data_IF_835529454380
#
_entry.id   IF_835529454380
#
_cell.length_a   1.000
_cell.length_b   1.000
_cell.length_c   1.000
_cell.angle_alpha   90.00
_cell.angle_beta   90.00
_cell.angle_gamma   90.00
#
_symmetry.space_group_name_H-M   'P 1'
#
loop_
_entity.id
_entity.type
_entity.pdbx_description
1 polymer ?
#
# COMPACT_ATOMS: atom_id res chain seq x y z
N UNK A 1 33.08 -78.27 -10.94
CA UNK A 1 33.35 -76.90 -10.20
C UNK A 1 33.36 -75.76 -10.85
N UNK A 2 32.64 -74.59 -10.59
CA UNK A 2 32.55 -73.32 -11.07
C UNK A 2 30.98 -73.47 -12.01
N UNK A 3 29.54 -73.63 -11.56
CA UNK A 3 28.47 -72.77 -11.44
C UNK A 3 28.16 -71.43 -10.56
N UNK A 4 29.14 -71.61 -9.76
CA UNK A 4 28.85 -70.48 -8.42
C UNK A 4 28.97 -69.10 -8.67
N UNK A 5 29.45 -68.59 -9.78
CA UNK A 5 29.56 -67.15 -10.31
C UNK A 5 28.62 -66.49 -11.34
N UNK A 6 27.32 -67.21 -11.22
CA UNK A 6 26.19 -66.47 -12.44
C UNK A 6 25.59 -65.66 -11.43
N UNK A 7 26.13 -64.66 -10.75
CA UNK A 7 25.44 -64.11 -10.09
C UNK A 7 25.75 -62.49 -9.19
N UNK A 8 27.02 -62.43 -10.07
CA UNK A 8 28.36 -61.75 -9.52
C UNK A 8 27.60 -60.45 -10.48
N UNK A 9 26.75 -59.06 -9.89
CA UNK A 9 26.53 -57.85 -10.86
C UNK A 9 27.71 -57.46 -11.52
N UNK A 10 28.25 -57.54 -12.41
CA UNK A 10 29.58 -56.58 -12.85
C UNK A 10 29.14 -55.34 -13.46
N UNK A 11 29.04 -54.51 -12.43
CA UNK A 11 29.03 -53.15 -12.79
C UNK A 11 30.24 -52.47 -13.69
N UNK A 12 29.51 -52.08 -14.46
CA UNK A 12 30.48 -51.04 -15.65
C UNK A 12 31.46 -49.91 -14.95
N UNK A 13 32.61 -50.02 -15.37
CA UNK A 13 33.41 -48.98 -14.38
C UNK A 13 32.41 -47.34 -14.18
N UNK A 14 32.39 -47.11 -15.45
CA UNK A 14 31.47 -46.22 -15.49
C UNK A 14 30.11 -45.42 -14.48
N UNK A 15 29.54 -46.35 -14.37
CA UNK A 15 28.58 -46.56 -13.83
C UNK A 15 29.17 -46.35 -12.28
N UNK A 16 29.59 -47.28 -11.52
CA UNK A 16 30.38 -46.89 -10.29
C UNK A 16 31.29 -45.92 -10.40
N UNK A 17 31.81 -45.26 -11.09
CA UNK A 17 32.32 -43.94 -11.17
C UNK A 17 31.52 -42.49 -11.35
N UNK A 18 30.36 -42.69 -11.45
CA UNK A 18 29.41 -41.99 -11.36
C UNK A 18 28.35 -42.03 -10.17
N UNK A 19 28.41 -43.37 -9.75
CA UNK A 19 27.92 -43.52 -7.96
C UNK A 19 28.47 -42.57 -7.20
N UNK A 20 29.99 -42.94 -7.18
CA UNK A 20 31.15 -42.45 -6.28
C UNK A 20 31.23 -40.79 -6.65
N UNK A 21 30.63 -40.12 -7.97
CA UNK A 21 30.84 -38.51 -8.00
C UNK A 21 29.27 -38.20 -7.13
N UNK A 22 28.09 -39.18 -7.62
CA UNK A 22 27.30 -38.57 -7.31
C UNK A 22 27.12 -39.09 -5.68
N UNK A 23 27.98 -39.62 -4.64
CA UNK A 23 27.28 -39.48 -3.21
C UNK A 23 28.74 -38.62 -2.85
N UNK A 24 29.11 -38.05 -3.38
CA UNK A 24 30.26 -37.10 -3.17
C UNK A 24 29.53 -35.64 -3.60
N UNK A 25 28.72 -35.75 -4.34
CA UNK A 25 28.06 -34.45 -4.94
C UNK A 25 26.61 -34.09 -3.88
N UNK A 26 26.18 -35.30 -3.43
CA UNK A 26 25.48 -35.69 -2.22
C UNK A 26 25.38 -34.90 -1.16
N UNK A 27 26.82 -35.52 -1.04
CA UNK A 27 27.34 -35.69 0.54
C UNK A 27 28.22 -33.91 0.83
N UNK A 28 28.32 -33.17 -0.33
CA UNK A 28 28.58 -31.99 -0.27
C UNK A 28 27.64 -31.25 -0.46
N UNK A 29 26.33 -31.26 -0.82
CA UNK A 29 25.28 -30.24 -1.06
C UNK A 29 24.94 -30.56 0.22
N UNK A 30 24.52 -31.65 1.01
CA UNK A 30 23.74 -31.88 2.14
C UNK A 30 25.20 -30.59 3.43
N UNK A 31 26.34 -31.00 3.43
CA UNK A 31 27.21 -29.78 4.12
C UNK A 31 26.46 -28.50 4.01
N UNK A 32 26.84 -28.03 2.43
CA UNK A 32 26.51 -26.70 2.17
C UNK A 32 24.95 -26.22 3.00
N UNK A 33 23.73 -27.05 2.46
CA UNK A 33 22.74 -26.96 3.61
C UNK A 33 23.15 -26.54 4.42
N UNK A 34 23.35 -27.35 5.37
CA UNK A 34 23.64 -27.29 6.77
C UNK A 34 24.47 -26.03 7.23
N UNK A 35 25.82 -25.48 6.55
CA UNK A 35 26.71 -24.46 6.66
C UNK A 35 25.81 -23.27 6.11
N UNK A 36 24.74 -23.12 5.47
CA UNK A 36 23.80 -22.04 5.18
C UNK A 36 23.13 -22.04 5.97
N UNK A 37 22.39 -22.60 6.52
CA UNK A 37 21.12 -23.13 7.49
C UNK A 37 21.72 -22.22 9.17
N UNK A 38 23.06 -22.49 8.84
CA UNK A 38 23.91 -22.34 10.40
C UNK A 38 24.61 -21.05 10.46
N UNK A 39 24.98 -20.71 9.10
CA UNK A 39 25.21 -19.13 9.17
C UNK A 39 23.78 -18.25 9.29
N UNK A 40 22.82 -18.44 8.51
CA UNK A 40 21.58 -17.60 8.48
C UNK A 40 21.33 -17.92 9.98
N UNK A 41 21.32 -18.65 11.15
CA UNK A 41 20.70 -18.90 11.93
C UNK A 41 21.81 -17.83 12.75
N UNK A 42 23.28 -17.63 12.75
CA UNK A 42 23.81 -17.06 13.49
C UNK A 42 23.54 -15.61 12.48
N UNK A 43 23.27 -15.13 11.69
CA UNK A 43 23.43 -13.48 11.29
C UNK A 43 21.85 -13.25 11.93
N UNK A 44 20.52 -14.37 12.20
CA UNK A 44 19.79 -13.86 12.51
C UNK A 44 19.88 -13.58 14.01
N UNK A 45 20.51 -14.86 14.32
CA UNK A 45 20.26 -14.55 15.90
C UNK A 45 21.30 -13.36 16.60
N UNK A 46 22.39 -12.70 15.78
CA UNK A 46 22.87 -11.66 15.80
C UNK A 46 22.29 -10.01 15.65
N UNK A 47 21.47 -9.87 15.03
CA UNK A 47 20.50 -8.92 14.83
C UNK A 47 18.91 -9.21 15.28
N UNK A 48 18.74 -10.14 15.59
CA UNK A 48 16.95 -10.21 15.75
C UNK A 48 16.53 -9.87 17.57
N UNK A 49 16.02 -9.27 17.86
CA UNK A 49 15.48 -8.67 19.15
C UNK A 49 14.07 -8.84 19.13
N UNK A 50 13.82 -10.00 20.01
CA UNK A 50 12.05 -10.09 19.80
C UNK A 50 11.65 -8.88 20.72
N UNK A 51 10.28 -7.73 20.42
CA UNK A 51 9.97 -7.38 21.05
C UNK A 51 9.22 -7.79 22.52
N UNK A 52 10.00 -7.00 23.21
CA UNK A 52 8.46 -7.46 24.70
C UNK A 52 7.63 -6.69 24.39
N UNK A 53 6.84 -7.24 23.88
CA UNK A 53 5.12 -6.27 23.78
C UNK A 53 4.05 -7.33 25.45
N UNK A 54 3.53 -6.46 26.51
CA UNK A 54 2.51 -6.49 27.12
C UNK A 54 1.07 -6.33 26.77
N UNK A 55 0.14 -7.35 27.13
CA UNK A 55 -1.22 -6.48 27.48
C UNK A 55 -1.41 -5.25 27.84
N UNK A 56 -1.84 -4.62 27.62
CA UNK A 56 -2.30 -2.49 27.53
C UNK A 56 -1.56 -1.84 27.43
N UNK A 57 -0.20 -2.43 26.40
CA UNK A 57 0.64 -1.19 26.02
C UNK A 57 -0.03 -0.75 24.62
N UNK A 58 0.67 0.75 24.30
CA UNK A 58 0.12 1.13 23.11
C UNK A 58 0.41 1.04 22.18
N UNK A 59 0.49 0.59 21.01
CA UNK A 59 1.31 0.24 19.79
C UNK A 59 0.98 0.51 18.49
N UNK A 60 1.73 1.21 17.58
CA UNK A 60 1.23 1.36 15.95
C UNK A 60 1.08 0.24 15.39
N UNK A 61 0.13 0.09 14.39
CA UNK A 61 0.12 -0.69 13.66
C UNK A 61 0.43 0.03 11.97
N UNK A 62 1.60 -0.92 10.87
CA UNK A 62 1.74 -0.80 9.71
C UNK A 62 0.86 -0.52 8.96
N UNK A 63 0.29 0.24 7.88
CA UNK A 63 -0.21 0.55 6.70
C UNK A 63 0.06 -0.29 5.87
N UNK A 64 0.46 -1.33 5.69
CA UNK A 64 1.12 -2.11 4.58
C UNK A 64 0.23 -2.73 4.37
N UNK A 65 -0.51 -3.30 4.78
CA UNK A 65 -1.45 -4.18 4.01
C UNK A 65 -3.42 -3.49 4.81
N UNK A 66 -3.42 -2.10 4.57
CA UNK A 66 -4.33 -1.56 4.48
C UNK A 66 -4.20 -0.95 3.95
N UNK A 67 -5.42 -1.56 2.32
CA UNK A 67 -5.78 -1.04 1.50
C UNK A 67 -7.11 0.12 1.01
N UNK A 68 -7.94 0.06 2.52
CA UNK A 68 -9.11 0.93 2.73
C UNK A 68 -8.75 2.20 3.46
N UNK A 69 -7.71 2.53 3.60
CA UNK A 69 -7.35 3.85 3.86
C UNK A 69 -7.91 5.09 2.75
N UNK A 70 -8.83 6.18 3.35
CA UNK A 70 -9.04 7.34 2.26
C UNK A 70 -8.13 7.78 1.68
N UNK A 71 -6.77 8.12 2.43
CA UNK A 71 -5.32 8.41 1.78
C UNK A 71 -5.37 7.80 0.94
N UNK A 72 -4.35 8.16 -0.11
CA UNK A 72 -3.11 7.65 -0.84
C UNK A 72 -2.13 6.76 -0.78
N UNK A 73 -1.47 5.78 -0.82
CA UNK A 73 -0.52 5.01 -0.84
C UNK A 73 0.93 5.82 -0.24
N UNK A 74 0.99 7.42 -1.11
CA UNK A 74 2.22 7.62 -1.09
C UNK A 74 2.11 9.02 0.26
N UNK A 75 1.23 9.28 0.48
CA UNK A 75 0.56 10.64 1.41
C UNK A 75 0.13 10.28 2.80
N UNK A 76 -0.14 8.77 2.94
CA UNK A 76 -0.50 7.93 4.42
C UNK A 76 0.79 7.89 5.20
N UNK A 77 0.29 8.00 6.46
CA UNK A 77 1.45 7.65 7.51
C UNK A 77 1.64 6.17 7.23
N UNK A 78 3.05 5.68 7.57
CA UNK A 78 3.25 4.33 7.51
C UNK A 78 2.74 3.68 9.05
N UNK A 79 2.57 3.98 9.69
CA UNK A 79 1.71 3.47 10.84
C UNK A 79 0.75 4.31 11.45
N UNK A 80 -0.22 3.16 11.68
CA UNK A 80 -1.65 3.96 12.54
C UNK A 80 -1.72 3.72 14.08
N UNK A 81 -2.50 5.18 14.66
CA UNK A 81 -3.16 4.96 16.09
C UNK A 81 -1.52 4.63 16.91
N UNK A 82 -1.70 4.98 18.26
CA UNK A 82 -1.59 4.30 19.33
C UNK A 82 -2.72 3.33 19.80
N UNK A 83 -2.84 2.34 19.25
CA UNK A 83 -4.11 1.34 19.65
C UNK A 83 -3.36 0.64 20.89
N UNK A 84 -4.33 -0.25 21.44
CA UNK A 84 -4.28 -1.05 23.38
C UNK A 84 -3.99 -2.41 22.62
N UNK A 85 -3.37 -2.95 22.94
CA UNK A 85 -2.79 -4.54 23.20
C UNK A 85 -3.96 -5.10 24.08
N UNK A 86 -4.78 -6.37 23.81
CA UNK A 86 -5.54 -6.54 24.26
C UNK A 86 -5.26 -7.98 24.99
N UNK A 87 -4.59 -8.71 23.91
CA UNK A 87 -3.72 -9.84 24.62
C UNK A 87 -2.71 -10.66 23.56
N UNK A 88 -1.60 -11.02 23.72
CA UNK A 88 -0.56 -11.72 22.94
C UNK A 88 -0.63 -12.98 22.84
N UNK A 89 -0.95 -13.58 20.92
CA UNK A 89 -1.02 -14.67 20.64
C UNK A 89 0.60 -15.56 20.10
N UNK A 90 0.79 -16.00 21.47
CA UNK A 90 2.53 -16.68 21.53
C UNK A 90 3.20 -15.76 21.43
N UNK A 91 4.12 -15.80 20.63
CA UNK A 91 5.53 -14.93 20.07
C UNK A 91 5.58 -14.37 18.70
N UNK A 92 4.41 -14.46 18.23
CA UNK A 92 4.43 -14.32 16.51
C UNK A 92 3.21 -13.02 16.55
N UNK A 93 1.88 -12.81 17.46
CA UNK A 93 1.13 -11.97 17.13
C UNK A 93 0.43 -11.47 18.04
N UNK A 94 0.08 -10.39 18.02
CA UNK A 94 -0.92 -9.54 18.83
C UNK A 94 -2.37 -8.93 18.86
N UNK A 95 -2.91 -9.45 19.53
CA UNK A 95 -4.46 -8.73 19.22
C UNK A 95 -4.64 -7.32 20.11
N UNK A 96 -4.82 -6.34 19.01
CA UNK A 96 -5.15 -5.27 19.14
C UNK A 96 -6.53 -4.32 18.85
N UNK A 97 -7.23 -3.69 20.10
CA UNK A 97 -7.86 -3.05 19.42
C UNK A 97 -8.13 -1.89 18.68
N UNK A 98 -9.21 -2.36 17.53
CA UNK A 98 -8.77 -1.16 16.61
C UNK A 98 -10.32 -0.34 16.84
N UNK A 99 -10.55 0.90 16.46
CA UNK A 99 -11.01 1.87 16.50
C UNK A 99 -12.46 1.56 15.35
N UNK A 100 -13.29 2.08 15.24
CA UNK A 100 -14.58 1.36 14.56
C UNK A 100 -13.87 1.73 13.24
N UNK A 101 -13.48 2.71 12.74
CA UNK A 101 -12.63 3.48 11.32
C UNK A 101 -11.95 1.95 10.75
N UNK A 102 -11.27 0.95 11.63
CA UNK A 102 -10.72 0.66 11.12
C UNK A 102 -11.19 -1.20 11.82
N UNK A 103 -12.89 -0.92 12.11
CA UNK A 103 -13.09 -2.47 12.24
C UNK A 103 -13.68 -3.26 11.24
N UNK A 104 -13.67 -3.21 9.84
CA UNK A 104 -13.02 -4.20 8.87
C UNK A 104 -12.09 -4.94 8.99
N UNK A 105 -10.86 -4.34 9.51
CA UNK A 105 -9.79 -5.60 9.68
C UNK A 105 -9.69 -6.23 10.61
N UNK A 106 -9.06 -7.20 10.13
CA UNK A 106 -8.66 -8.29 11.42
C UNK A 106 -8.01 -7.81 12.45
N UNK A 107 -8.52 -8.20 13.95
CA UNK A 107 -7.74 -7.66 15.40
C UNK A 107 -6.58 -8.27 15.48
N UNK A 108 -6.10 -9.44 14.93
CA UNK A 108 -4.74 -9.90 15.23
C UNK A 108 -3.80 -9.61 14.09
N UNK A 109 -2.95 -8.97 14.66
CA UNK A 109 -1.68 -8.40 13.79
C UNK A 109 0.04 -9.15 14.23
N UNK A 110 0.26 -9.69 13.29
CA UNK A 110 2.04 -10.16 13.27
C UNK A 110 2.80 -9.05 13.96
N UNK A 111 3.61 -9.35 14.69
CA UNK A 111 4.24 -8.67 16.09
C UNK A 111 5.48 -7.82 15.25
N UNK A 112 5.51 -8.06 13.75
CA UNK A 112 6.78 -7.57 12.90
C UNK A 112 5.74 -5.81 12.24
N UNK A 113 4.87 -6.50 12.30
CA UNK A 113 3.91 -5.55 11.60
C UNK A 113 3.38 -4.32 13.18
N UNK A 114 4.03 -3.94 13.78
CA UNK A 114 3.42 -3.82 15.24
C UNK A 114 4.68 -3.05 15.75
N UNK A 115 4.67 -1.98 16.19
CA UNK A 115 6.09 -0.51 16.84
C UNK A 115 4.89 -0.40 18.33
N UNK A 116 6.05 -0.67 19.20
CA UNK A 116 5.49 -0.09 20.45
C UNK A 116 5.54 2.04 20.38
N UNK A 117 4.19 2.40 20.92
CA UNK A 117 4.06 3.80 20.97
C UNK A 117 5.39 4.23 22.09
N UNK A 118 5.87 5.28 22.25
CA UNK A 118 6.51 6.11 22.75
C UNK A 118 5.57 7.70 22.83
N UNK A 119 4.83 7.82 23.66
CA UNK A 119 4.12 9.08 24.14
C UNK A 119 5.24 10.18 24.33
N UNK A 120 5.17 11.15 22.96
CA UNK A 120 5.96 11.95 23.30
C UNK A 120 6.32 12.92 24.59
N UNK A 121 6.65 12.96 25.07
CA UNK A 121 7.50 13.64 26.47
C UNK A 121 7.45 15.47 26.31
N UNK A 122 6.45 16.05 26.16
CA UNK A 122 6.77 17.74 25.89
C UNK A 122 7.26 18.20 26.45
N UNK A 123 8.19 17.74 27.37
CA UNK A 123 8.96 18.47 28.82
C UNK A 123 10.78 17.80 27.99
N UNK A 124 10.99 16.84 27.58
CA UNK A 124 11.90 16.37 27.12
C UNK A 124 12.15 17.14 25.76
N UNK A 125 11.11 17.67 25.35
CA UNK A 125 11.29 18.48 24.00
C UNK A 125 10.66 19.72 23.24
N UNK A 126 10.68 20.77 24.32
CA UNK A 126 9.75 21.75 24.31
C UNK A 126 9.69 22.34 22.72
N UNK A 127 10.62 22.37 22.19
CA UNK A 127 10.75 23.17 20.71
C UNK A 127 10.36 22.35 19.76
N UNK A 128 9.81 20.83 20.03
CA UNK A 128 8.88 20.13 19.30
C UNK A 128 7.17 19.96 19.09
N UNK A 129 6.61 21.71 18.80
CA UNK A 129 5.40 21.80 18.83
C UNK A 129 4.65 20.54 18.15
N UNK A 130 4.02 19.62 18.28
CA UNK A 130 2.65 18.66 17.29
C UNK A 130 1.86 20.35 16.17
N UNK A 131 2.55 19.71 14.67
CA UNK A 131 1.53 20.86 14.08
C UNK A 131 0.29 19.81 14.57
N UNK A 132 -1.07 20.34 14.39
CA UNK A 132 -2.00 20.69 14.39
C UNK A 132 -2.53 19.55 12.84
N UNK A 133 -2.98 18.27 12.90
CA UNK A 133 -3.63 17.71 12.09
C UNK A 133 -4.69 18.58 11.06
N UNK A 134 -4.11 19.03 9.71
CA UNK A 134 -4.89 19.94 9.21
C UNK A 134 -6.38 18.97 8.92
N UNK A 135 -7.25 20.13 9.21
CA UNK A 135 -9.16 20.33 8.91
C UNK A 135 -8.96 19.13 8.12
N UNK A 136 -9.95 18.20 7.79
CA UNK A 136 -10.40 17.10 6.59
C UNK A 136 -11.31 18.36 5.68
N UNK A 137 -10.92 18.09 4.37
CA UNK A 137 -11.55 18.96 3.95
C UNK A 137 -12.80 18.64 3.22
N UNK A 138 -13.80 19.06 4.30
CA UNK A 138 -14.85 18.91 3.49
C UNK A 138 -15.23 19.70 2.26
N UNK A 139 -15.72 18.69 1.62
CA UNK A 139 -15.88 19.13 0.16
C UNK A 139 -17.47 19.80 0.52
N UNK A 140 -17.23 21.40 0.84
CA UNK A 140 -18.50 21.83 0.59
C UNK A 140 -19.34 21.54 -0.35
N UNK A 141 -20.44 21.03 -0.52
CA UNK A 141 -21.39 21.13 -1.36
C UNK A 141 -21.91 22.50 -2.39
N UNK A 142 -20.99 22.33 -3.63
CA UNK A 142 -20.54 23.48 -4.28
C UNK A 142 -21.78 24.36 -4.71
N UNK A 143 -22.01 25.32 -3.83
CA UNK A 143 -23.18 26.18 -4.31
C UNK A 143 -22.56 26.86 -5.80
N UNK A 144 -23.83 26.98 -6.84
CA UNK A 144 -23.69 27.00 -8.14
C UNK A 144 -22.83 28.57 -8.19
N UNK A 145 -21.65 28.32 -8.43
CA UNK A 145 -20.64 29.68 -8.89
C UNK A 145 -21.28 30.28 -10.24
N UNK A 146 -21.81 31.41 -10.33
CA UNK A 146 -22.19 32.04 -11.40
C UNK A 146 -21.06 32.10 -12.77
N UNK A 147 -21.76 31.72 -13.82
CA UNK A 147 -20.93 31.38 -14.59
C UNK A 147 -20.11 32.48 -15.45
N UNK A 148 -19.07 33.09 -16.03
CA UNK A 148 -18.14 34.43 -16.41
C UNK A 148 -19.09 33.63 -17.92
N UNK A 149 -18.08 33.23 -18.58
CA UNK A 149 -18.31 32.63 -19.74
C UNK A 149 -17.50 31.39 -20.00
N UNK A 150 -17.77 30.71 -21.63
CA UNK A 150 -17.53 29.29 -21.86
C UNK A 150 -16.10 30.03 -23.20
N UNK A 151 -15.35 29.03 -22.83
CA UNK A 151 -13.58 29.49 -23.49
C UNK A 151 -13.75 28.75 -24.43
N UNK A 152 -13.69 27.34 -23.77
CA UNK A 152 -13.62 26.07 -25.43
C UNK A 152 -14.76 24.98 -25.51
N UNK A 153 -14.33 24.40 -26.39
CA UNK A 153 -15.33 23.45 -26.77
C UNK A 153 -15.01 22.09 -27.09
N UNK A 154 -14.69 21.05 -26.73
CA UNK A 154 -14.36 19.79 -27.22
C UNK A 154 -15.24 18.75 -27.52
N UNK A 155 -14.98 17.52 -28.08
CA UNK A 155 -15.83 16.34 -28.26
C UNK A 155 -15.32 15.41 -27.85
N UNK A 156 -16.01 14.99 -27.03
CA UNK A 156 -15.40 13.27 -26.31
C UNK A 156 -16.10 12.18 -26.61
N UNK A 157 -15.74 11.01 -26.95
CA UNK A 157 -16.58 9.50 -27.39
C UNK A 157 -16.61 9.10 -25.67
N UNK A 158 -17.46 8.79 -24.88
CA UNK A 158 -17.83 7.95 -23.54
C UNK A 158 -18.60 6.90 -23.96
N UNK A 159 -18.34 5.61 -23.73
CA UNK A 159 -19.43 4.70 -24.20
C UNK A 159 -20.06 4.42 -25.95
N UNK A 160 -19.38 4.94 -26.47
CA UNK A 160 -20.04 4.78 -27.90
C UNK A 160 -20.83 6.12 -28.48
N UNK A 161 -21.02 7.11 -27.18
CA UNK A 161 -21.59 8.63 -27.46
C UNK A 161 -20.76 9.63 -28.12
N UNK A 162 -20.79 10.50 -28.83
CA UNK A 162 -19.94 11.58 -29.06
C UNK A 162 -21.01 12.71 -27.94
N UNK A 163 -20.16 12.98 -26.83
CA UNK A 163 -20.31 14.07 -26.20
C UNK A 163 -19.63 15.31 -26.40
N UNK A 164 -20.08 16.48 -26.15
CA UNK A 164 -19.54 17.91 -26.15
C UNK A 164 -19.48 18.46 -24.38
N UNK A 165 -18.43 18.54 -24.34
CA UNK A 165 -17.86 19.33 -23.07
C UNK A 165 -17.44 20.87 -23.46
N UNK A 166 -18.12 21.72 -22.58
CA UNK A 166 -17.49 22.96 -22.41
C UNK A 166 -16.43 23.60 -21.33
N UNK A 167 -15.46 24.58 -21.19
CA UNK A 167 -14.77 24.74 -20.70
C UNK A 167 -15.51 26.35 -20.17
N UNK A 168 -15.70 26.12 -18.90
CA UNK A 168 -16.34 27.08 -18.37
C UNK A 168 -15.64 27.75 -17.21
N UNK A 169 -15.89 29.25 -17.28
CA UNK A 169 -14.84 29.71 -16.78
C UNK A 169 -16.26 30.55 -15.91
N UNK A 170 -15.35 30.52 -14.23
CA UNK A 170 -16.34 31.20 -13.02
C UNK A 170 -15.92 32.52 -13.01
N UNK A 171 -17.42 33.34 -12.61
CA UNK A 171 -16.84 34.75 -12.16
C UNK A 171 -16.26 34.85 -10.54
N UNK A 172 -15.35 35.82 -10.65
CA UNK A 172 -14.26 35.78 -9.06
C UNK A 172 -13.35 34.57 -9.28
N UNK A 173 -13.27 33.77 -9.69
CA UNK A 173 -12.49 32.39 -9.83
C UNK A 173 -11.47 32.64 -10.89
N UNK A 174 -10.02 32.37 -10.13
CA UNK A 174 -8.86 32.05 -11.36
C UNK A 174 -9.21 30.97 -12.62
N UNK A 175 -8.30 30.99 -13.25
CA UNK A 175 -8.49 29.95 -14.49
C UNK A 175 -7.97 28.97 -14.06
N UNK A 176 -7.04 28.79 -13.06
CA UNK A 176 -6.68 27.23 -12.59
C UNK A 176 -8.42 26.63 -12.32
N UNK A 177 -9.31 27.65 -11.59
CA UNK A 177 -10.53 26.58 -11.32
C UNK A 177 -11.68 26.45 -12.85
N UNK A 178 -11.41 26.25 -13.97
CA UNK A 178 -12.31 26.60 -14.68
C UNK A 178 -12.01 25.03 -14.73
N UNK A 179 -13.25 24.63 -15.19
CA UNK A 179 -13.58 22.97 -14.99
C UNK A 179 -14.29 23.19 -16.48
N UNK A 180 -14.44 21.46 -17.05
CA UNK A 180 -14.89 21.11 -18.25
C UNK A 180 -16.60 20.50 -17.97
N UNK A 181 -17.93 21.56 -18.13
CA UNK A 181 -18.87 20.84 -17.91
C UNK A 181 -19.38 20.34 -18.81
N UNK A 182 -20.82 19.34 -19.16
CA UNK A 182 -22.06 19.50 -20.07
C UNK A 182 -23.15 20.34 -20.33
N UNK A 183 -23.78 20.26 -21.05
CA UNK A 183 -24.51 21.35 -21.38
C UNK A 183 -25.46 21.60 -20.11
N UNK A 184 -25.91 20.43 -19.91
CA UNK A 184 -26.96 20.85 -18.78
C UNK A 184 -26.60 21.43 -17.50
N UNK A 185 -25.23 20.65 -16.80
CA UNK A 185 -24.72 21.34 -15.56
C UNK A 185 -24.00 22.63 -15.44
N UNK A 186 -24.24 23.42 -16.96
CA UNK A 186 -23.57 25.05 -16.92
C UNK A 186 -24.84 25.66 -16.65
N UNK A 187 -25.01 26.55 -14.85
CA UNK A 187 -25.79 27.43 -14.75
C UNK A 187 -25.75 28.46 -16.06
N UNK A 188 -27.44 29.00 -16.26
CA UNK A 188 -27.75 29.82 -17.18
C UNK A 188 -27.15 29.21 -18.93
N UNK A 189 -26.85 28.18 -18.94
CA UNK A 189 -26.38 27.21 -20.02
C UNK A 189 -26.53 27.98 -21.31
N UNK A 190 -27.51 27.60 -21.99
CA UNK A 190 -28.07 28.21 -22.82
C UNK A 190 -27.99 29.52 -23.34
N UNK A 191 -27.98 30.75 -22.74
CA UNK A 191 -27.66 32.07 -23.07
C UNK A 191 -26.21 32.46 -23.24
N UNK A 192 -25.26 31.31 -22.32
CA UNK A 192 -23.92 31.86 -22.81
C UNK A 192 -23.77 30.72 -23.69
N UNK A 193 -24.15 29.64 -24.17
CA UNK A 193 -23.53 28.72 -25.25
C UNK A 193 -23.96 29.21 -26.49
N UNK A 194 -24.90 30.07 -26.51
CA UNK A 194 -25.57 30.95 -27.83
C UNK A 194 -24.63 32.16 -27.68
N UNK A 195 -24.16 32.68 -26.88
CA UNK A 195 -23.31 33.76 -26.92
C UNK A 195 -21.87 33.11 -27.04
N UNK A 196 -21.31 31.67 -26.96
CA UNK A 196 -20.47 31.52 -27.19
C UNK A 196 -20.63 31.03 -29.24
N UNK A 197 -21.40 30.60 -29.53
CA UNK A 197 -21.62 29.77 -30.74
C UNK A 197 -21.58 30.63 -31.61
N UNK A 198 -21.87 32.15 -31.47
CA UNK A 198 -22.15 33.33 -31.76
C UNK A 198 -21.03 33.91 -32.40
N UNK A 199 -19.63 33.83 -31.21
CA UNK A 199 -18.46 34.40 -31.73
C UNK A 199 -17.81 33.62 -32.09
N UNK A 200 -17.83 32.31 -32.28
CA UNK A 200 -17.18 31.32 -33.00
C UNK A 200 -17.62 31.44 -34.63
N UNK A 201 -18.56 32.16 -34.89
CA UNK A 201 -19.17 32.11 -36.40
C UNK A 201 -18.34 33.26 -37.27
N UNK A 202 -18.22 34.50 -36.36
CA UNK A 202 -17.73 35.59 -36.48
C UNK A 202 -16.04 35.69 -37.12
N UNK A 203 -15.50 34.61 -35.87
CA UNK A 203 -13.96 34.55 -36.55
C UNK A 203 -13.55 33.54 -37.80
#
# INVERSE_FOLDING_TARGET
MDHLKKNILTIHPTAKDFHDIWKRDFSTAARCIAEEKEYNKQRWDKSHMEPDFKGGEQVLVSTLNFNNLKEQKKMRDSFLGPFTIIKLIGETAVVVKLTEEFSRKHPVIPMSLVKQYFQPEEAKLPSRKRNPTPPEIVEVEDSPVPVKKIIKARKIRLNGKDLRKYLVGFKNQRADKDKWLEEDAIPEGILKLRRFRASRRTE
#
